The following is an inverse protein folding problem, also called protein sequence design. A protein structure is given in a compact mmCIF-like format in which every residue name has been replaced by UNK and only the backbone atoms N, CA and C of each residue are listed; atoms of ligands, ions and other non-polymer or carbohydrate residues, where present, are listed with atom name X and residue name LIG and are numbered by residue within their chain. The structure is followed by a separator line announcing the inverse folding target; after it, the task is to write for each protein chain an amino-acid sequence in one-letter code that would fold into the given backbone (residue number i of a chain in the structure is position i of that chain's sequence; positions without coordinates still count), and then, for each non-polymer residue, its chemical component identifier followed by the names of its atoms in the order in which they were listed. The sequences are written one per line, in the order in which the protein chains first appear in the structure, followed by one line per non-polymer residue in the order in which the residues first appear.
data_IF_994970291558
#
_entry.id   IF_994970291558
#
_cell.length_a   1.000
_cell.length_b   1.000
_cell.length_c   1.000
_cell.angle_alpha   90.00
_cell.angle_beta   90.00
_cell.angle_gamma   90.00
#
_symmetry.space_group_name_H-M   'P 1'
#
loop_
_entity.id
_entity.type
_entity.pdbx_description
1 polymer ?
#
# COMPACT_ATOMS: atom_id res chain seq x y z
N UNK A 1 -14.48 29.52 -7.40
CA UNK A 1 -14.33 30.50 -8.88
C UNK A 1 -14.87 29.21 -9.92
N UNK A 2 -15.84 30.22 -10.71
CA UNK A 2 -16.20 28.78 -11.97
C UNK A 2 -15.70 29.12 -13.14
N UNK A 3 -14.60 28.14 -13.59
CA UNK A 3 -14.19 29.27 -14.81
C UNK A 3 -14.94 28.12 -15.76
N UNK A 4 -15.34 28.74 -16.66
CA UNK A 4 -15.85 28.09 -17.99
C UNK A 4 -15.06 28.57 -19.46
N UNK A 5 -15.65 27.49 -20.22
CA UNK A 5 -14.68 27.64 -21.61
C UNK A 5 -13.53 26.94 -21.58
N UNK A 6 -13.95 26.00 -23.21
CA UNK A 6 -14.21 26.68 -24.57
C UNK A 6 -14.34 24.91 -25.36
N UNK A 7 -15.19 24.81 -26.08
CA UNK A 7 -15.51 23.90 -27.07
C UNK A 7 -14.94 24.25 -28.42
N UNK A 8 -14.11 23.18 -29.44
CA UNK A 8 -13.49 23.60 -30.94
C UNK A 8 -13.29 22.42 -31.06
N UNK A 9 -14.69 21.50 -31.93
CA UNK A 9 -14.63 21.49 -33.38
C UNK A 9 -13.85 20.85 -34.00
N UNK A 10 -14.89 19.21 -34.21
CA UNK A 10 -15.27 18.79 -35.18
C UNK A 10 -13.93 18.39 -36.63
N UNK A 11 -13.54 17.26 -37.09
CA UNK A 11 -13.01 16.48 -38.07
C UNK A 11 -13.58 15.64 -38.75
N UNK A 12 -14.64 16.03 -39.99
CA UNK A 12 -15.47 15.41 -40.68
C UNK A 12 -14.38 14.21 -41.24
N UNK A 13 -14.65 13.33 -41.45
CA UNK A 13 -13.69 12.21 -42.23
C UNK A 13 -14.62 11.17 -42.55
N UNK A 14 -15.12 10.67 -43.64
CA UNK A 14 -16.34 9.97 -44.36
C UNK A 14 -14.91 9.31 -44.70
N UNK A 15 -14.63 7.40 -44.75
CA UNK A 15 -14.29 6.38 -44.92
C UNK A 15 -14.72 5.53 -45.43
N UNK A 16 -14.48 5.35 -46.42
CA UNK A 16 -15.07 3.59 -47.28
C UNK A 16 -14.82 2.23 -46.60
N UNK A 17 -15.95 1.50 -46.59
CA UNK A 17 -16.05 0.44 -46.15
C UNK A 17 -14.90 -1.47 -46.40
N UNK A 18 -14.66 -2.08 -45.71
CA UNK A 18 -14.38 -3.54 -45.55
C UNK A 18 -15.06 -4.18 -44.49
N UNK A 19 -15.38 -5.52 -45.36
CA UNK A 19 -15.72 -6.63 -44.07
C UNK A 19 -14.97 -7.37 -44.06
N UNK A 20 -13.87 -7.05 -43.33
CA UNK A 20 -12.15 -8.07 -43.11
C UNK A 20 -12.87 -9.08 -42.05
N UNK A 21 -12.91 -10.02 -41.85
CA UNK A 21 -13.27 -11.35 -41.23
C UNK A 21 -11.65 -11.42 -41.03
N UNK A 22 -11.62 -12.28 -39.64
CA UNK A 22 -10.70 -12.42 -38.84
C UNK A 22 -9.68 -12.14 -37.48
N UNK A 23 -10.34 -11.70 -36.33
CA UNK A 23 -9.28 -11.37 -35.05
C UNK A 23 -9.49 -12.14 -34.46
N UNK A 24 -9.78 -13.20 -33.77
CA UNK A 24 -8.09 -13.34 -32.61
C UNK A 24 -8.16 -12.32 -31.15
N UNK A 25 -8.73 -12.88 -29.90
CA UNK A 25 -8.36 -13.10 -28.30
C UNK A 25 -8.87 -11.52 -28.14
N UNK A 26 -9.65 -11.63 -27.68
CA UNK A 26 -9.91 -10.27 -26.66
C UNK A 26 -8.97 -10.46 -25.06
N UNK A 27 -7.48 -10.33 -24.55
CA UNK A 27 -7.11 -10.21 -23.73
C UNK A 27 -8.25 -8.75 -22.74
N UNK A 28 -8.87 -9.40 -22.26
CA UNK A 28 -9.43 -8.67 -21.18
C UNK A 28 -8.46 -8.47 -20.52
N UNK A 29 -8.07 -6.85 -20.81
CA UNK A 29 -7.29 -6.49 -19.91
C UNK A 29 -8.24 -5.50 -18.70
N UNK A 30 -8.92 -6.99 -17.56
CA UNK A 30 -9.03 -6.37 -16.37
C UNK A 30 -7.37 -5.66 -15.34
N UNK A 31 -7.63 -4.68 -15.80
CA UNK A 31 -6.08 -4.02 -14.98
C UNK A 31 -7.43 -4.30 -14.02
N UNK A 32 -7.44 -5.08 -13.22
CA UNK A 32 -7.03 -5.41 -11.38
C UNK A 32 -6.12 -4.09 -10.81
N UNK A 33 -6.78 -3.46 -10.67
CA UNK A 33 -6.23 -2.32 -9.91
C UNK A 33 -5.68 -3.38 -8.85
N UNK A 34 -4.71 -3.34 -8.41
CA UNK A 34 -4.51 -4.66 -7.23
C UNK A 34 -3.82 -2.95 -6.76
N UNK A 35 -4.82 -2.45 -5.65
CA UNK A 35 -5.40 -1.74 -5.15
C UNK A 35 -4.40 -2.86 -3.96
N UNK A 36 -3.68 -2.78 -3.53
CA UNK A 36 -2.81 -3.52 -2.34
C UNK A 36 -3.24 -3.42 -1.33
N UNK A 37 -3.95 -3.60 -0.63
CA UNK A 37 -4.97 -3.41 0.49
C UNK A 37 -3.32 -3.62 1.21
N UNK A 38 -2.85 -2.80 1.72
CA UNK A 38 -1.68 -2.72 2.65
C UNK A 38 -1.93 -3.22 3.73
N UNK A 39 -1.22 -4.44 4.45
CA UNK A 39 -2.18 -5.39 5.20
C UNK A 39 -1.41 -4.85 6.21
N UNK A 40 -2.54 -3.90 6.88
CA UNK A 40 -2.60 -3.00 8.04
C UNK A 40 -1.94 -4.36 8.81
N UNK A 41 -0.88 -4.61 9.86
CA UNK A 41 -0.57 -5.48 10.51
C UNK A 41 -1.47 -4.60 11.99
N UNK A 42 -1.91 -5.46 12.75
CA UNK A 42 -2.39 -4.96 13.64
C UNK A 42 -0.65 -4.67 15.29
N UNK A 43 -1.19 -3.48 15.14
CA UNK A 43 -0.05 -2.60 16.15
C UNK A 43 0.34 -3.64 17.66
N UNK A 44 1.34 -3.98 17.51
CA UNK A 44 2.39 -4.34 18.81
C UNK A 44 1.67 -3.53 19.94
N UNK A 45 0.98 -3.94 21.29
CA UNK A 45 0.61 -3.18 22.35
C UNK A 45 2.00 -3.14 23.56
N UNK A 46 1.88 -2.35 24.02
CA UNK A 46 2.78 -2.08 25.20
C UNK A 46 2.02 -3.05 26.74
N UNK A 47 2.61 -3.24 27.87
CA UNK A 47 2.01 -3.12 28.84
C UNK A 47 0.71 -1.85 28.90
N UNK A 48 1.25 -0.63 28.84
CA UNK A 48 0.31 0.98 28.74
C UNK A 48 -0.82 0.54 27.82
N UNK A 49 -1.03 -0.81 27.03
CA UNK A 49 -2.00 -0.88 26.01
C UNK A 49 -2.16 0.13 25.05
N UNK A 50 -0.90 0.99 25.01
CA UNK A 50 -0.60 1.94 23.63
C UNK A 50 0.08 1.19 22.53
N UNK A 51 0.25 1.58 21.34
CA UNK A 51 1.05 0.96 19.93
C UNK A 51 2.22 1.09 20.39
N UNK A 52 3.42 0.57 20.26
CA UNK A 52 4.73 0.46 20.55
C UNK A 52 5.19 1.49 19.45
N UNK A 53 6.51 2.50 19.44
CA UNK A 53 6.87 3.00 18.86
C UNK A 53 8.41 2.80 18.93
N UNK A 54 9.30 3.27 18.42
CA UNK A 54 10.57 2.78 17.62
C UNK A 54 11.61 3.70 18.72
N UNK A 55 12.40 2.74 19.35
CA UNK A 55 13.27 3.03 20.61
C UNK A 55 12.53 3.05 22.09
N UNK A 56 11.18 2.63 21.85
CA UNK A 56 10.69 1.94 23.45
C UNK A 56 11.59 0.64 23.67
N UNK A 57 11.32 0.62 25.43
CA UNK A 57 11.87 -0.40 25.99
C UNK A 57 10.74 -1.76 25.10
N UNK A 58 11.18 -3.34 25.08
CA UNK A 58 10.46 -3.80 24.46
C UNK A 58 10.81 -5.64 25.94
N UNK A 59 9.62 -5.88 26.01
CA UNK A 59 9.79 -6.90 27.34
C UNK A 59 11.19 -8.02 26.51
N UNK A 60 11.65 -8.64 27.24
CA UNK A 60 12.81 -9.88 27.06
C UNK A 60 12.01 -11.12 26.28
N UNK A 61 10.65 -11.41 27.23
CA UNK A 61 10.02 -12.31 26.14
C UNK A 61 9.70 -12.06 24.88
N UNK A 62 10.08 -10.91 24.26
CA UNK A 62 10.24 -10.41 23.07
C UNK A 62 11.33 -9.96 22.62
N UNK A 63 12.13 -10.66 22.98
CA UNK A 63 13.22 -10.82 22.05
C UNK A 63 13.56 -11.16 21.26
N UNK A 64 14.22 -10.52 19.96
CA UNK A 64 14.36 -11.37 18.35
C UNK A 64 13.17 -11.24 17.94
N UNK A 65 11.91 -10.81 18.51
CA UNK A 65 10.66 -11.18 18.03
C UNK A 65 10.06 -9.62 16.82
N UNK A 66 9.51 -9.32 16.30
CA UNK A 66 8.79 -8.28 15.26
C UNK A 66 7.48 -8.02 15.97
N UNK A 67 7.53 -6.36 15.88
CA UNK A 67 6.59 -5.81 16.16
C UNK A 67 6.06 -4.81 15.52
N UNK A 68 4.80 -4.42 15.50
CA UNK A 68 4.40 -2.96 14.63
C UNK A 68 3.66 -2.38 15.11
N UNK A 69 3.66 -0.45 14.71
CA UNK A 69 3.39 0.74 15.39
C UNK A 69 1.74 0.64 14.86
N UNK A 70 1.50 1.87 15.48
CA UNK A 70 0.23 2.09 14.60
C UNK A 70 0.02 2.95 13.32
N UNK A 71 0.73 2.81 12.71
CA UNK A 71 1.23 3.08 11.11
C UNK A 71 1.61 1.95 10.62
N UNK A 72 2.02 0.97 11.14
CA UNK A 72 2.28 -0.25 10.25
C UNK A 72 3.49 -0.49 9.86
N UNK A 73 4.48 0.04 10.78
CA UNK A 73 5.92 0.47 10.63
C UNK A 73 6.98 -0.64 11.23
N UNK A 74 7.25 -1.80 10.55
CA UNK A 74 7.93 -3.05 11.37
C UNK A 74 9.29 -2.23 12.42
N UNK A 75 9.09 -3.06 13.58
CA UNK A 75 10.60 -3.34 13.97
C UNK A 75 10.76 -4.25 14.98
N UNK A 76 11.96 -4.65 15.48
CA UNK A 76 12.53 -5.97 15.98
C UNK A 76 12.94 -5.45 17.28
N UNK A 77 12.53 -6.06 18.81
CA UNK A 77 13.01 -6.22 20.11
C UNK A 77 14.24 -6.64 19.70
N UNK A 78 15.66 -5.92 20.00
CA UNK A 78 16.77 -5.74 19.86
C UNK A 78 17.69 -5.08 20.68
N UNK A 79 18.71 -4.93 21.15
CA UNK A 79 19.95 -4.12 21.81
C UNK A 79 20.37 -4.95 22.86
N UNK A 80 20.51 -4.72 24.00
CA UNK A 80 20.95 -5.46 25.42
C UNK A 80 19.66 -6.17 25.59
N UNK A 81 20.21 -7.58 26.25
CA UNK A 81 19.71 -8.12 26.74
C UNK A 81 19.00 -7.93 27.68
N UNK A 82 19.23 -7.43 28.72
CA UNK A 82 18.78 -7.15 29.73
C UNK A 82 17.87 -5.96 29.69
N UNK A 83 18.14 -4.80 29.15
CA UNK A 83 17.45 -3.30 28.23
C UNK A 83 17.14 -3.49 26.95
N UNK A 84 15.90 -4.46 26.48
CA UNK A 84 16.47 -4.46 24.90
C UNK A 84 15.28 -3.20 24.66
N UNK A 85 15.32 -2.96 23.46
CA UNK A 85 13.65 -2.20 22.21
C UNK A 85 13.66 -2.52 21.20
N UNK A 86 12.69 -1.43 20.80
CA UNK A 86 12.04 -1.86 19.78
C UNK A 86 13.08 -1.09 18.83
N UNK A 87 13.95 -1.34 18.01
CA UNK A 87 14.73 -0.93 16.84
C UNK A 87 14.14 -1.00 15.75
N UNK A 88 14.20 -0.62 14.50
CA UNK A 88 14.10 -0.69 13.26
C UNK A 88 14.86 -1.86 12.75
N UNK A 89 14.41 -3.20 12.03
CA UNK A 89 14.89 -3.96 11.50
C UNK A 89 16.44 -3.83 11.00
#
# INVERSE_FOLDING_TARGET
MRSVLAVIALVAGLGLVTPGAATAAAPSSDTASAHSVAHRHACTRTSSGTCIRGGEFCRQSQYGHSGWDAVGRRYVCKGSHTHPHWMVP
#
